data_IF_641720419155
#
_entry.id   IF_641720419155
#
_cell.length_a   1.000
_cell.length_b   1.000
_cell.length_c   1.000
_cell.angle_alpha   90.00
_cell.angle_beta   90.00
_cell.angle_gamma   90.00
#
_symmetry.space_group_name_H-M   'P 1'
#
loop_
_entity.id
_entity.type
_entity.pdbx_description
1 polymer ?
#
# COMPACT_ATOMS: atom_id res chain seq x y z
N UNK A 1 16.47 -7.64 4.26
CA UNK A 1 15.97 -6.00 4.53
C UNK A 1 15.17 -6.27 6.16
N UNK A 2 16.35 -5.48 6.84
CA UNK A 2 15.24 -5.45 8.64
C UNK A 2 15.32 -4.24 8.99
N UNK A 3 14.03 -4.42 9.36
CA UNK A 3 13.65 -2.71 10.34
C UNK A 3 14.19 -2.88 11.80
N UNK A 4 14.81 -1.27 11.80
CA UNK A 4 15.44 -0.86 13.13
C UNK A 4 14.48 -1.22 14.72
N UNK A 5 15.18 -1.25 15.77
CA UNK A 5 14.60 -2.15 16.95
C UNK A 5 13.58 -0.98 17.06
N UNK A 6 13.40 0.14 16.92
CA UNK A 6 12.79 1.09 17.67
C UNK A 6 11.26 1.61 16.41
N UNK A 7 11.35 0.54 15.34
CA UNK A 7 9.81 0.30 14.35
C UNK A 7 9.02 -0.81 14.64
N UNK A 8 8.14 -0.86 14.74
CA UNK A 8 6.89 -1.45 14.60
C UNK A 8 6.26 -2.29 13.31
N UNK A 9 6.12 -3.27 13.16
CA UNK A 9 5.52 -3.32 11.82
C UNK A 9 3.60 -3.38 12.12
N UNK A 10 2.68 -2.79 11.39
CA UNK A 10 1.42 -2.55 11.58
C UNK A 10 0.67 -3.22 10.59
N UNK A 11 1.48 -3.15 9.07
CA UNK A 11 0.74 -3.90 8.30
C UNK A 11 1.65 -4.94 7.40
N UNK A 12 1.20 -6.07 7.07
CA UNK A 12 1.76 -6.80 6.47
C UNK A 12 1.33 -7.87 5.37
N UNK A 13 1.97 -8.33 4.70
CA UNK A 13 1.32 -9.36 3.28
C UNK A 13 2.37 -10.43 2.79
N UNK A 14 2.32 -11.82 2.29
CA UNK A 14 3.08 -12.63 1.94
C UNK A 14 3.91 -11.79 0.63
N UNK A 15 3.29 -10.78 -0.08
CA UNK A 15 4.13 -9.54 -1.09
C UNK A 15 5.17 -8.78 -0.57
N UNK A 16 4.66 -7.92 0.80
CA UNK A 16 5.33 -7.08 1.66
C UNK A 16 5.33 -7.19 3.34
N UNK A 17 6.25 -7.71 3.47
CA UNK A 17 6.54 -8.34 4.93
C UNK A 17 6.24 -7.02 5.77
N UNK A 18 7.12 -5.55 5.19
CA UNK A 18 7.20 -4.43 5.89
C UNK A 18 5.97 -3.43 4.93
N UNK A 19 4.89 -3.78 4.94
CA UNK A 19 3.94 -2.98 4.52
C UNK A 19 3.20 -1.61 5.18
N UNK A 20 3.41 -1.40 6.65
CA UNK A 20 2.99 -0.87 7.82
C UNK A 20 4.09 -0.99 8.30
N UNK A 21 4.87 0.63 8.85
CA UNK A 21 5.36 0.65 10.10
C UNK A 21 5.25 2.01 10.43
N UNK A 22 5.42 1.83 12.03
CA UNK A 22 5.27 2.87 12.94
C UNK A 22 6.58 3.21 13.70
N UNK A 23 7.44 4.71 13.81
CA UNK A 23 8.19 4.63 13.91
C UNK A 23 8.41 5.62 15.33
N UNK A 24 8.40 4.94 16.46
CA UNK A 24 8.02 5.35 17.97
C UNK A 24 6.65 6.07 17.80
N UNK A 25 5.61 6.73 18.56
CA UNK A 25 5.23 7.19 18.73
C UNK A 25 4.57 8.67 17.46
N UNK A 26 5.61 8.69 17.00
CA UNK A 26 5.00 10.59 16.02
C UNK A 26 5.19 10.08 14.77
N UNK A 27 5.25 8.88 14.02
CA UNK A 27 5.83 8.49 12.80
C UNK A 27 5.14 7.25 12.39
N UNK A 28 4.38 7.50 11.12
CA UNK A 28 4.08 5.84 10.85
C UNK A 28 4.32 6.42 9.10
N UNK A 29 4.26 4.97 8.35
CA UNK A 29 5.06 5.04 7.01
C UNK A 29 3.52 3.62 6.41
N UNK A 30 3.25 3.96 5.26
CA UNK A 30 2.59 3.14 4.16
C UNK A 30 4.06 2.77 3.06
N UNK A 31 3.78 1.40 2.60
CA UNK A 31 4.62 1.14 1.30
C UNK A 31 3.17 1.17 0.13
N UNK A 32 2.29 0.69 0.55
CA UNK A 32 1.25 1.19 -0.70
C UNK A 32 0.25 2.38 -0.87
N UNK A 33 0.05 2.72 -1.65
CA UNK A 33 -0.43 4.26 -1.86
C UNK A 33 -2.09 4.70 -2.14
N UNK A 34 -2.47 4.55 -0.49
CA UNK A 34 -3.62 4.97 0.02
C UNK A 34 -4.39 6.21 -0.81
N UNK A 35 -3.32 6.90 -1.55
CA UNK A 35 -3.54 8.20 -2.23
C UNK A 35 -4.22 8.35 -3.83
N UNK A 36 -3.77 6.55 -4.02
CA UNK A 36 -4.53 6.90 -5.44
C UNK A 36 -5.48 6.29 -5.79
N UNK A 37 -6.31 6.89 -6.54
CA UNK A 37 -7.59 5.97 -6.84
C UNK A 37 -7.51 5.10 -7.87
N UNK A 38 -8.55 4.02 -7.68
CA UNK A 38 -8.33 2.50 -8.31
C UNK A 38 -8.34 3.28 -10.44
N UNK A 39 -8.47 3.99 -10.85
CA UNK A 39 -8.62 4.55 -11.57
C UNK A 39 -6.85 5.13 -12.30
N UNK A 40 -6.09 5.65 -11.71
CA UNK A 40 -5.13 6.23 -11.47
C UNK A 40 -3.92 4.77 -11.58
N UNK A 41 -4.34 4.09 -10.21
CA UNK A 41 -3.36 2.16 -10.33
C UNK A 41 -3.60 2.05 -11.51
N UNK A 42 -4.79 1.69 -12.10
CA UNK A 42 -4.76 0.74 -13.12
C UNK A 42 -4.04 1.44 -14.87
N UNK A 43 -3.78 2.73 -14.79
CA UNK A 43 -3.33 3.82 -15.63
C UNK A 43 -1.92 3.22 -15.59
N UNK A 44 -1.32 3.40 -14.00
CA UNK A 44 0.25 3.05 -14.15
C UNK A 44 0.17 1.78 -14.34
N UNK A 45 -0.44 1.09 -14.17
CA UNK A 45 -0.31 -0.56 -14.04
C UNK A 45 -0.24 -2.02 -15.21
N UNK A 46 -1.24 -0.62 -16.17
CA UNK A 46 -1.24 -1.07 -17.74
C UNK A 46 -0.40 -0.47 -18.29
N UNK A 47 0.03 0.66 -18.02
CA UNK A 47 1.74 1.32 -18.43
C UNK A 47 3.00 0.20 -18.20
N UNK A 48 3.10 -0.70 -17.56
CA UNK A 48 3.90 -1.88 -17.38
C UNK A 48 3.78 -2.87 -17.91
N UNK A 49 3.18 -2.95 -18.83
CA UNK A 49 2.90 -3.78 -20.01
C UNK A 49 4.12 -4.17 -21.09
N UNK A 50 5.19 -5.23 -21.01
CA UNK A 50 6.28 -5.43 -21.56
C UNK A 50 7.43 -5.29 -20.98
N UNK A 51 6.93 -4.61 -19.75
CA UNK A 51 8.12 -4.68 -18.83
C UNK A 51 8.05 -5.31 -17.67
N UNK A 52 6.93 -5.79 -17.40
CA UNK A 52 6.65 -7.15 -16.19
C UNK A 52 6.32 -8.03 -17.19
N UNK A 53 5.52 -9.60 -16.74
CA UNK A 53 4.57 -9.92 -17.00
C UNK A 53 3.33 -9.62 -17.21
N UNK A 54 2.38 -10.18 -18.43
CA UNK A 54 1.38 -9.52 -18.40
C UNK A 54 0.76 -10.38 -17.82
N UNK A 55 0.26 -11.47 -17.41
CA UNK A 55 -0.06 -12.38 -16.74
C UNK A 55 -0.21 -11.34 -15.10
N UNK A 56 0.68 -11.51 -14.89
CA UNK A 56 0.65 -10.80 -13.75
C UNK A 56 0.08 -9.06 -13.57
N UNK A 57 0.39 -8.46 -14.79
CA UNK A 57 -0.23 -7.12 -15.30
C UNK A 57 -1.80 -7.48 -15.04
N UNK A 58 -2.39 -8.14 -15.70
CA UNK A 58 -3.75 -8.28 -15.92
C UNK A 58 -4.61 -9.12 -14.91
N UNK A 59 -3.35 -9.68 -13.74
CA UNK A 59 -4.42 -10.30 -12.21
C UNK A 59 -4.22 -8.75 -11.27
N UNK A 60 -3.14 -7.80 -11.27
CA UNK A 60 -3.04 -6.83 -11.00
C UNK A 60 -4.14 -5.88 -10.96
N UNK A 61 -4.62 -5.55 -12.70
CA UNK A 61 -5.89 -4.73 -12.94
C UNK A 61 -7.57 -5.37 -12.49
N UNK A 62 -7.17 -6.77 -12.48
CA UNK A 62 -8.69 -7.20 -12.02
C UNK A 62 -8.46 -7.16 -10.72
N UNK A 63 -7.64 -6.69 -9.91
CA UNK A 63 -7.84 -7.01 -8.33
C UNK A 63 -8.12 -5.82 -8.11
N UNK A 64 -7.79 -4.54 -9.00
CA UNK A 64 -7.90 -2.96 -9.09
C UNK A 64 -9.67 -2.67 -8.96
N UNK A 65 -10.38 -3.42 -9.93
CA UNK A 65 -11.73 -3.58 -10.10
C UNK A 65 -12.01 -4.09 -8.74
N UNK A 66 -11.90 -4.33 -7.96
CA UNK A 66 -12.45 -5.01 -6.52
C UNK A 66 -12.56 -3.35 -5.62
N UNK A 67 -13.39 -3.91 -4.56
CA UNK A 67 -13.24 -2.60 -3.45
C UNK A 67 -12.13 -2.74 -2.98
N UNK A 68 -11.43 -1.68 -2.29
CA UNK A 68 -10.02 -1.68 -2.15
C UNK A 68 -10.28 -0.79 -0.47
N UNK A 69 -8.98 -0.74 0.31
CA UNK A 69 -8.92 -0.23 1.71
C UNK A 69 -8.38 0.84 1.94
N UNK A 70 -8.39 1.67 0.81
CA UNK A 70 -8.14 3.06 0.57
C UNK A 70 -8.97 3.71 2.18
N UNK A 71 -10.30 3.98 1.91
CA UNK A 71 -11.17 4.47 2.89
C UNK A 71 -10.50 3.98 4.47
N UNK A 72 -10.35 2.85 5.02
CA UNK A 72 -9.67 2.65 6.26
C UNK A 72 -7.97 3.05 5.99
N UNK A 73 -7.27 2.87 5.31
CA UNK A 73 -6.23 3.58 5.47
C UNK A 73 -6.14 5.16 5.73
N UNK A 74 -7.10 5.65 5.07
CA UNK A 74 -6.98 7.04 5.22
C UNK A 74 -8.33 7.50 6.95
N UNK A 75 -8.81 6.58 6.97
CA UNK A 75 -9.24 7.04 8.71
C UNK A 75 -8.18 6.29 9.48
N UNK A 76 -7.05 6.01 9.72
CA UNK A 76 -6.31 5.40 10.45
C UNK A 76 -5.42 6.41 10.05
N UNK A 77 -4.89 7.45 8.85
CA UNK A 77 -4.46 8.82 9.05
C UNK A 77 -4.92 9.55 10.02
N UNK A 78 -5.66 9.58 9.52
CA UNK A 78 -6.69 10.45 10.41
C UNK A 78 -6.74 10.47 11.93
N UNK A 79 -6.82 9.31 12.57
CA UNK A 79 -6.78 9.07 14.01
C UNK A 79 -5.49 9.13 14.46
N UNK A 80 -4.35 8.88 13.57
CA UNK A 80 -3.32 9.17 13.87
C UNK A 80 -2.27 10.57 14.45
N UNK A 81 -2.89 11.44 13.62
CA UNK A 81 -3.42 13.11 13.96
C UNK A 81 -4.53 13.45 14.66
N UNK A 82 -5.07 12.88 14.72
CA UNK A 82 -5.94 13.53 16.01
C UNK A 82 -5.29 14.43 17.31
N UNK A 83 -6.05 14.49 17.95
CA UNK A 83 -5.29 15.38 19.60
C UNK A 83 -5.50 14.05 20.39
#
# INVERSE_FOLDING_TARGET
VAIPDHARVTLRSDFTPFAGLAWGEDAISFQGHPEFTPAYAAQLTAGRRGRIDTALVDQALDSLAEPDDRPVVADWIRVFFAP
#
